data_IF_195059270344
#
_entry.id   IF_195059270344
#
_cell.length_a   1.000
_cell.length_b   1.000
_cell.length_c   1.000
_cell.angle_alpha   90.00
_cell.angle_beta   90.00
_cell.angle_gamma   90.00
#
_symmetry.space_group_name_H-M   'P 1'
#
loop_
_entity.id
_entity.type
_entity.pdbx_description
1 polymer ?
#
# COMPACT_ATOMS: atom_id res chain seq x y z
N UNK A 1 16.55 14.96 4.10
CA UNK A 1 15.85 16.45 3.90
C UNK A 1 14.15 16.20 3.34
N UNK A 2 13.63 17.34 3.37
CA UNK A 2 12.18 17.18 3.10
C UNK A 2 11.76 15.98 2.19
N UNK A 3 12.48 16.29 1.03
CA UNK A 3 12.08 15.98 -0.35
C UNK A 3 12.37 13.93 -0.37
N UNK A 4 13.33 14.13 0.22
CA UNK A 4 13.40 12.10 0.75
C UNK A 4 12.29 12.16 1.82
N UNK A 5 12.33 12.62 2.31
CA UNK A 5 11.14 12.39 3.57
C UNK A 5 9.93 12.11 3.07
N UNK A 6 9.38 13.18 1.83
CA UNK A 6 8.06 13.16 1.27
C UNK A 6 8.07 11.41 0.64
N UNK A 7 9.43 11.27 -0.27
CA UNK A 7 9.64 10.33 -0.94
C UNK A 7 9.37 8.67 -0.42
N UNK A 8 9.51 8.85 0.54
CA UNK A 8 9.78 7.52 1.95
C UNK A 8 8.50 7.62 1.91
N UNK A 9 7.59 8.16 2.47
CA UNK A 9 5.85 8.37 2.96
C UNK A 9 4.96 8.46 1.73
N UNK A 10 5.34 8.40 1.10
CA UNK A 10 4.82 8.13 -0.22
C UNK A 10 4.93 6.50 -0.90
N UNK A 11 6.30 6.20 -0.71
CA UNK A 11 6.33 4.87 -1.13
C UNK A 11 5.87 3.66 -0.05
N UNK A 12 5.47 4.42 1.15
CA UNK A 12 5.06 3.41 2.26
C UNK A 12 4.01 3.43 1.69
N UNK A 13 2.94 4.75 1.70
CA UNK A 13 1.13 4.30 1.22
C UNK A 13 0.99 3.77 0.14
N UNK A 14 2.29 3.58 -1.05
CA UNK A 14 1.93 2.93 -1.74
C UNK A 14 2.14 1.07 -1.63
N UNK A 15 2.67 0.65 -0.64
CA UNK A 15 2.89 -0.41 -0.02
C UNK A 15 1.57 -0.97 0.62
N UNK A 16 0.74 0.23 1.34
CA UNK A 16 -0.31 -0.07 2.06
C UNK A 16 -1.21 -0.40 1.15
N UNK A 17 -1.25 0.04 -0.30
CA UNK A 17 -1.93 0.09 -1.16
C UNK A 17 -2.70 -1.31 -1.76
N UNK A 18 -1.05 -1.24 -2.33
CA UNK A 18 -0.88 -2.59 -2.45
C UNK A 18 -1.34 -4.27 -1.45
N UNK A 19 -0.91 -3.85 -0.03
CA UNK A 19 -1.21 -4.52 1.05
C UNK A 19 -3.13 -4.71 1.38
N UNK A 20 -3.61 -3.53 0.91
CA UNK A 20 -4.79 -4.21 1.28
C UNK A 20 -5.56 -4.51 -0.09
N UNK A 21 -4.86 -4.25 -0.99
CA UNK A 21 -5.85 -4.90 -2.79
C UNK A 21 -5.58 -6.41 -2.55
N UNK A 22 -4.16 -6.56 -1.78
CA UNK A 22 -4.25 -8.11 -1.93
C UNK A 22 -5.10 -8.82 -0.72
N UNK A 23 -5.48 -7.97 0.41
CA UNK A 23 -6.51 -8.93 1.59
C UNK A 23 -7.84 -8.87 0.78
N UNK A 24 -8.44 -7.61 0.45
CA UNK A 24 -9.71 -7.63 -0.72
C UNK A 24 -9.91 -8.66 -1.64
N UNK A 25 -8.43 -9.02 -2.50
CA UNK A 25 -8.52 -10.42 -3.26
C UNK A 25 -8.56 -11.66 -2.45
N UNK A 26 -7.70 -12.02 -1.43
CA UNK A 26 -8.46 -13.13 -0.29
C UNK A 26 -10.18 -13.24 0.07
N UNK A 27 -10.78 -12.03 0.30
CA UNK A 27 -11.47 -11.81 0.82
C UNK A 27 -12.40 -12.29 -0.44
N UNK A 28 -12.51 -11.76 -1.83
CA UNK A 28 -13.33 -12.07 -3.12
C UNK A 28 -13.41 -13.64 -3.18
N UNK A 29 -12.27 -14.09 -3.29
CA UNK A 29 -12.05 -15.60 -3.31
C UNK A 29 -12.54 -16.50 -2.53
N UNK A 30 -13.11 -16.26 -1.36
CA UNK A 30 -13.95 -16.97 -0.66
C UNK A 30 -15.37 -17.10 -1.00
N UNK A 31 -15.58 -16.10 -1.95
CA UNK A 31 -16.81 -15.90 -2.08
C UNK A 31 -17.44 -16.76 -3.30
#
# INVERSE_FOLDING_TARGET
NLADYLNDIQEELMDAILYIQTAREELNEKI
#
